data_IF_032006469861
#
_entry.id   IF_032006469861
#
_cell.length_a   1.000
_cell.length_b   1.000
_cell.length_c   1.000
_cell.angle_alpha   90.00
_cell.angle_beta   90.00
_cell.angle_gamma   90.00
#
_symmetry.space_group_name_H-M   'P 1'
#
loop_
_entity.id
_entity.type
_entity.pdbx_description
1 polymer ?
#
# COMPACT_ATOMS: atom_id res chain seq x y z
N UNK A 1 -12.06 -10.59 0.40
CA UNK A 1 -12.17 -9.17 0.88
C UNK A 1 -13.51 -9.10 1.40
N UNK A 2 -14.83 -9.34 1.29
CA UNK A 2 -15.84 -9.60 1.80
C UNK A 2 -16.00 -10.08 3.40
N UNK A 3 -15.56 -10.77 3.81
CA UNK A 3 -15.46 -11.48 5.09
C UNK A 3 -14.39 -10.37 5.85
N UNK A 4 -13.06 -10.01 5.04
CA UNK A 4 -12.37 -9.08 5.79
C UNK A 4 -12.94 -7.64 6.23
N UNK A 5 -14.08 -6.86 5.17
CA UNK A 5 -14.22 -5.87 5.68
C UNK A 5 -15.53 -5.94 6.32
N UNK A 6 -16.31 -7.14 6.35
CA UNK A 6 -17.29 -7.86 7.35
C UNK A 6 -16.54 -7.47 9.32
N UNK A 7 -15.56 -7.93 9.00
CA UNK A 7 -14.79 -7.83 10.32
C UNK A 7 -14.30 -6.67 11.10
N UNK A 8 -14.18 -5.91 9.69
CA UNK A 8 -13.99 -4.63 9.86
C UNK A 8 -15.06 -3.59 10.64
N UNK A 9 -16.21 -3.91 10.22
CA UNK A 9 -17.53 -3.64 10.80
C UNK A 9 -18.05 -3.83 11.65
N UNK A 10 -17.64 -4.76 12.15
CA UNK A 10 -17.92 -5.85 13.33
C UNK A 10 -17.25 -4.80 14.49
N UNK A 11 -15.56 -4.81 14.33
CA UNK A 11 -14.73 -4.08 15.23
C UNK A 11 -15.01 -2.59 15.37
N UNK A 12 -15.60 -2.09 14.43
CA UNK A 12 -15.94 -0.67 14.49
C UNK A 12 -17.06 -0.17 15.45
N UNK A 13 -18.34 -1.45 15.05
CA UNK A 13 -19.16 -1.21 15.49
C UNK A 13 -18.98 -1.43 17.64
N UNK A 14 -18.07 -2.06 17.81
CA UNK A 14 -18.00 -2.22 19.08
C UNK A 14 -18.14 -1.10 20.14
N UNK A 15 -18.79 -0.64 21.20
CA UNK A 15 -18.51 0.05 22.37
C UNK A 15 -17.35 0.96 22.62
N UNK A 16 -16.24 0.03 22.73
CA UNK A 16 -15.05 0.65 23.19
C UNK A 16 -14.27 1.05 22.22
N UNK A 17 -14.80 1.27 20.72
CA UNK A 17 -14.55 1.44 19.62
C UNK A 17 -14.50 2.49 18.80
N UNK A 18 -16.33 2.75 19.61
CA UNK A 18 -16.79 4.13 19.22
C UNK A 18 -15.87 5.29 19.05
N UNK A 19 -16.11 6.14 17.88
CA UNK A 19 -14.78 7.46 17.73
C UNK A 19 -13.71 7.41 17.36
N UNK A 20 -12.88 5.66 17.92
CA UNK A 20 -11.64 5.88 17.69
C UNK A 20 -11.19 5.39 15.69
N UNK A 21 -9.94 6.21 15.83
CA UNK A 21 -9.84 5.97 14.72
C UNK A 21 -9.27 5.29 13.84
N UNK A 22 -9.97 4.68 12.50
CA UNK A 22 -9.69 3.39 12.46
C UNK A 22 -8.89 3.06 11.22
N UNK A 23 -7.08 2.10 11.36
CA UNK A 23 -6.44 2.44 10.61
C UNK A 23 -6.19 0.02 9.66
N UNK A 24 -6.16 0.52 8.47
CA UNK A 24 -6.18 -1.17 7.84
C UNK A 24 -4.77 -1.42 7.73
N UNK A 25 -4.19 -2.33 7.87
CA UNK A 25 -2.75 -2.20 6.87
C UNK A 25 -3.42 -4.05 6.85
N UNK A 26 -3.01 -4.35 4.93
CA UNK A 26 -3.57 -5.18 4.07
C UNK A 26 -1.52 -5.58 3.43
N UNK A 27 -1.16 -6.96 3.93
CA UNK A 27 -0.25 -7.61 3.79
C UNK A 27 -0.74 -8.93 2.81
N UNK A 28 -0.74 -9.02 1.76
CA UNK A 28 -0.49 -8.32 0.49
C UNK A 28 -1.44 -8.39 -0.40
N UNK A 29 -2.12 -7.35 -1.66
CA UNK A 29 -2.98 -7.59 -2.31
C UNK A 29 -3.21 -8.53 -2.87
N UNK A 30 -2.00 -9.06 -3.49
CA UNK A 30 -2.33 -10.68 -4.14
C UNK A 30 -2.46 -11.54 -3.63
N UNK A 31 -2.67 -11.16 -2.56
CA UNK A 31 -2.94 -12.64 -1.63
C UNK A 31 -5.10 -13.13 -1.01
N UNK A 32 -5.59 -11.42 -1.70
CA UNK A 32 -6.55 -11.26 -1.04
C UNK A 32 -8.14 -12.44 -2.44
N UNK A 33 -8.74 -12.58 -1.81
CA UNK A 33 -9.95 -12.90 -2.63
C UNK A 33 -11.33 -12.44 -2.36
N UNK A 34 -11.61 -12.23 -3.90
CA UNK A 34 -12.67 -10.90 -3.67
C UNK A 34 -13.89 -11.95 -3.42
N UNK A 35 -13.98 -13.09 -3.46
CA UNK A 35 -14.91 -13.84 -2.79
C UNK A 35 -16.28 -14.11 -4.25
N UNK A 36 -16.11 -13.64 -5.09
CA UNK A 36 -16.95 -14.08 -6.50
C UNK A 36 -16.31 -15.20 -7.40
N UNK A 37 -15.33 -15.68 -7.20
CA UNK A 37 -14.29 -16.45 -8.54
C UNK A 37 -13.36 -17.38 -7.24
N UNK A 38 -14.24 -18.81 -6.87
CA UNK A 38 -13.47 -20.05 -6.17
C UNK A 38 -12.09 -20.42 -7.18
N UNK A 39 -12.00 -19.97 -8.29
CA UNK A 39 -10.94 -20.69 -9.60
C UNK A 39 -10.48 -19.43 -10.56
N UNK A 40 -9.99 -18.27 -9.45
CA UNK A 40 -9.12 -17.44 -10.36
C UNK A 40 -8.76 -17.18 -12.15
N UNK A 41 -10.17 -15.93 -11.97
CA UNK A 41 -9.58 -14.86 -13.01
C UNK A 41 -8.57 -14.19 -12.82
N UNK A 42 -7.05 -14.47 -13.01
CA UNK A 42 -6.38 -13.99 -13.00
C UNK A 42 -6.01 -12.66 -12.55
N UNK A 43 -4.91 -12.32 -11.66
CA UNK A 43 -4.09 -11.42 -10.91
C UNK A 43 -5.18 -9.92 -10.96
N UNK A 44 -4.41 -9.58 -12.30
CA UNK A 44 -4.49 -7.85 -12.35
C UNK A 44 -6.37 -7.21 -12.13
N UNK A 45 -7.32 -8.18 -12.50
CA UNK A 45 -8.48 -8.16 -11.97
C UNK A 45 -9.03 -8.30 -11.28
N UNK A 46 -8.66 -9.43 -10.30
CA UNK A 46 -8.88 -9.67 -8.76
C UNK A 46 -8.25 -8.50 -8.06
N UNK A 47 -6.52 -8.18 -8.29
CA UNK A 47 -6.13 -6.90 -7.08
C UNK A 47 -7.11 -6.08 -7.73
N UNK A 48 -7.36 -5.53 -9.07
CA UNK A 48 -8.42 -4.56 -9.18
C UNK A 48 -9.64 -3.98 -8.54
N UNK A 49 -10.14 -5.22 -8.79
CA UNK A 49 -11.62 -5.78 -7.64
C UNK A 49 -11.60 -5.35 -6.09
N UNK A 50 -10.21 -6.34 -5.41
CA UNK A 50 -10.04 -6.25 -3.90
C UNK A 50 -9.52 -4.69 -3.68
N UNK A 51 -8.91 -3.83 -4.21
CA UNK A 51 -8.89 -2.53 -4.10
C UNK A 51 -9.62 -1.77 -3.81
N UNK A 52 -10.76 -1.91 -4.99
CA UNK A 52 -11.68 -0.89 -5.28
C UNK A 52 -12.87 -1.26 -3.74
N UNK A 53 -13.07 -2.61 -3.40
CA UNK A 53 -13.59 -2.82 -2.23
C UNK A 53 -13.40 -2.06 -1.31
N UNK A 54 -11.79 -2.56 -1.09
CA UNK A 54 -11.11 -1.58 -0.14
C UNK A 54 -11.28 -0.10 0.09
N UNK A 55 -10.67 0.77 -1.01
CA UNK A 55 -11.20 2.07 -1.52
C UNK A 55 -12.35 2.44 -1.13
N UNK A 56 -13.69 1.38 -1.37
CA UNK A 56 -14.70 2.06 -1.67
C UNK A 56 -15.09 2.00 0.02
N UNK A 57 -15.05 1.11 0.87
CA UNK A 57 -15.19 1.25 2.38
C UNK A 57 -14.71 2.00 3.08
N UNK A 58 -13.61 2.80 2.76
CA UNK A 58 -12.87 3.38 3.57
C UNK A 58 -13.33 4.63 3.33
N UNK A 59 -13.97 5.22 2.12
CA UNK A 59 -14.19 6.35 1.61
C UNK A 59 -15.55 6.34 2.43
N UNK A 60 -16.31 5.17 2.39
CA UNK A 60 -17.89 5.03 3.30
C UNK A 60 -17.65 5.60 4.72
N UNK A 61 -16.61 4.67 5.13
CA UNK A 61 -16.35 4.69 6.47
C UNK A 61 -15.00 5.95 6.84
N UNK A 62 -14.76 6.76 6.43
CA UNK A 62 -14.18 7.77 6.70
C UNK A 62 -12.58 6.99 7.49
N UNK A 63 -12.60 5.86 6.78
CA UNK A 63 -11.14 5.07 7.12
C UNK A 63 -9.67 5.21 6.53
N UNK A 64 -8.90 4.79 7.36
CA UNK A 64 -7.37 5.02 6.14
C UNK A 64 -7.11 3.66 6.34
N UNK A 65 -6.72 3.42 5.43
CA UNK A 65 -6.08 1.95 4.68
C UNK A 65 -4.67 2.22 4.36
N UNK A 66 -3.41 0.97 4.56
CA UNK A 66 -2.29 1.05 3.52
C UNK A 66 -2.61 -0.11 3.21
N UNK A 67 -2.26 -0.63 1.67
CA UNK A 67 -2.41 -1.68 0.97
C UNK A 67 -1.02 -1.84 0.35
N UNK A 68 -0.51 -3.09 1.05
CA UNK A 68 0.94 -3.42 0.37
C UNK A 68 0.96 -4.14 -0.60
N UNK A 69 1.29 -4.18 -2.02
CA UNK A 69 1.72 -4.96 -3.47
C UNK A 69 3.03 -5.38 -2.98
N UNK A 70 2.82 -6.21 -3.99
CA UNK A 70 4.14 -7.35 -3.90
C UNK A 70 4.64 -6.61 -5.71
N UNK A 71 6.12 -6.82 -5.90
CA UNK A 71 6.83 -6.16 -7.10
C UNK A 71 7.47 -7.31 -7.53
N UNK A 72 7.38 -7.60 -9.21
CA UNK A 72 8.13 -8.74 -9.53
C UNK A 72 9.90 -8.40 -9.56
N UNK A 73 10.53 -9.26 -9.51
CA UNK A 73 12.14 -9.47 -10.03
C UNK A 73 12.53 -7.79 -10.52
N UNK A 74 11.47 -7.46 -11.61
CA UNK A 74 12.33 -6.49 -12.23
C UNK A 74 11.47 -4.73 -11.21
N UNK A 75 11.06 -4.84 -10.45
CA UNK A 75 10.54 -3.79 -9.81
C UNK A 75 9.59 -3.42 -9.59
N UNK A 76 8.38 -4.25 -10.70
CA UNK A 76 7.22 -3.61 -11.24
C UNK A 76 6.27 -4.35 -10.90
N UNK A 77 5.00 -3.70 -10.50
CA UNK A 77 3.78 -4.40 -10.03
C UNK A 77 2.96 -4.25 -11.02
N UNK A 78 2.58 -5.22 -11.44
CA UNK A 78 1.62 -5.98 -12.36
C UNK A 78 0.56 -4.99 -12.54
N UNK A 79 -0.21 -4.29 -13.29
CA UNK A 79 -0.95 -3.23 -13.53
C UNK A 79 -0.85 -2.20 -12.61
N UNK A 80 -0.27 -1.52 -12.15
CA UNK A 80 0.79 -0.62 -11.17
C UNK A 80 -0.31 0.58 -11.94
N UNK A 81 -0.11 0.63 -12.94
CA UNK A 81 -0.75 2.43 -13.47
C UNK A 81 -2.30 2.36 -13.16
N UNK A 82 -3.29 1.52 -13.49
CA UNK A 82 -4.57 1.45 -13.13
C UNK A 82 -4.69 1.24 -11.87
N UNK A 83 -4.00 0.76 -10.51
CA UNK A 83 -4.00 0.87 -9.36
C UNK A 83 -4.00 2.07 -8.84
N UNK A 84 -2.26 2.84 -9.16
CA UNK A 84 -2.02 4.42 -9.06
C UNK A 84 -3.15 5.44 -8.99
N UNK A 85 -3.92 5.17 -9.90
CA UNK A 85 -5.75 5.83 -10.28
C UNK A 85 -6.63 5.77 -9.22
N UNK A 86 -6.55 4.39 -8.30
CA UNK A 86 -7.35 4.14 -7.25
C UNK A 86 -7.27 4.60 -6.14
N UNK A 87 -5.97 5.04 -5.81
CA UNK A 87 -5.53 5.44 -4.46
C UNK A 87 -4.91 6.74 -4.29
N UNK A 88 -4.99 7.17 -3.13
CA UNK A 88 -4.90 8.60 -2.80
C UNK A 88 -3.36 9.35 -2.90
N UNK A 89 -2.93 7.92 -2.75
CA UNK A 89 -1.01 8.06 -2.30
C UNK A 89 -0.89 6.71 -2.93
N UNK A 90 0.80 6.82 -3.27
CA UNK A 90 1.17 5.70 -3.80
C UNK A 90 3.12 5.86 -3.66
N UNK A 91 3.32 5.00 -2.79
CA UNK A 91 4.85 5.02 -2.45
C UNK A 91 5.46 3.63 -2.85
N UNK A 92 6.57 3.48 -3.19
CA UNK A 92 7.68 2.49 -4.04
C UNK A 92 8.54 2.20 -2.74
N UNK A 93 9.14 1.14 -2.69
CA UNK A 93 10.36 0.90 -2.03
C UNK A 93 10.86 -0.41 -2.25
N UNK A 94 12.43 0.00 -2.78
CA UNK A 94 12.99 -0.70 -3.60
C UNK A 94 14.71 -1.13 -2.99
N UNK A 95 14.84 -1.81 -3.03
CA UNK A 95 17.06 -1.69 -2.83
C UNK A 95 17.48 -0.83 -3.90
N UNK A 96 18.72 0.00 -3.26
CA UNK A 96 19.27 0.88 -3.68
C UNK A 96 21.07 -0.21 -4.60
N UNK A 97 21.19 -0.40 -5.55
CA UNK A 97 22.02 -1.51 -5.70
C UNK A 97 23.41 -0.74 -6.88
N UNK A 98 23.06 0.42 -7.45
CA UNK A 98 23.80 1.38 -8.00
C UNK A 98 25.15 2.19 -7.65
N UNK A 99 24.59 2.62 -6.18
CA UNK A 99 25.23 3.90 -5.62
C UNK A 99 26.50 3.20 -4.54
N UNK A 100 27.17 3.54 -5.07
CA UNK A 100 28.34 2.41 -3.72
C UNK A 100 27.98 3.06 -2.77
N UNK A 101 27.86 4.29 -2.41
CA UNK A 101 27.79 5.11 -0.90
C UNK A 101 26.66 4.56 -0.24
N UNK A 102 25.16 4.17 -1.28
CA UNK A 102 23.79 4.18 -0.80
C UNK A 102 23.65 2.37 -0.65
N UNK A 103 24.81 1.70 -1.50
CA UNK A 103 24.64 0.44 -2.21
C UNK A 103 23.55 -0.33 -0.66
N UNK A 104 22.63 -1.51 -0.83
CA UNK A 104 22.11 -1.74 0.22
C UNK A 104 20.77 -0.99 1.43
N UNK A 105 20.75 0.35 0.93
CA UNK A 105 19.56 1.32 1.21
C UNK A 105 18.76 1.06 1.02
N UNK A 106 17.56 0.48 1.61
CA UNK A 106 16.00 1.01 0.74
C UNK A 106 15.78 2.20 0.47
N UNK A 107 14.92 2.29 -1.12
CA UNK A 107 14.81 3.25 -1.52
C UNK A 107 13.19 3.57 -1.19
N UNK A 108 12.66 4.80 -0.39
CA UNK A 108 11.15 5.27 -0.60
C UNK A 108 11.26 6.38 -1.20
N UNK A 109 10.23 5.90 -2.49
CA UNK A 109 9.60 7.13 -3.18
C UNK A 109 8.48 6.88 -3.92
N UNK A 110 7.60 8.54 -3.44
CA UNK A 110 6.53 8.95 -3.51
C UNK A 110 6.33 9.22 -4.87
N UNK A 111 5.14 8.21 -5.12
CA UNK A 111 4.95 7.91 -6.51
C UNK A 111 4.04 8.88 -6.94
N UNK A 112 3.09 8.83 -6.09
CA UNK A 112 1.23 10.23 -6.23
C UNK A 112 1.25 9.97 -4.78
N UNK A 113 0.66 11.60 -4.28
CA UNK A 113 0.21 12.28 -3.19
C UNK A 113 -0.85 12.92 -3.65
N UNK A 114 -2.15 13.01 -3.62
CA UNK A 114 -2.98 13.52 -3.98
C UNK A 114 -3.40 15.08 -2.75
N UNK A 115 -2.90 15.06 -1.46
CA UNK A 115 -2.84 15.66 -0.20
C UNK A 115 -1.89 16.53 -0.07
N UNK A 116 -0.60 15.77 -0.88
CA UNK A 116 0.53 16.86 -0.94
C UNK A 116 1.63 16.62 -1.57
N UNK A 117 2.95 16.83 -1.36
CA UNK A 117 4.29 16.75 -2.83
C UNK A 117 3.96 15.44 -3.09
N UNK A 118 4.58 15.32 -4.28
CA UNK A 118 5.55 13.91 -4.57
C UNK A 118 6.40 14.15 -5.33
N UNK A 119 7.29 13.19 -5.43
CA UNK A 119 8.65 12.83 -5.82
C UNK A 119 9.65 13.16 -5.42
N UNK A 120 9.44 12.95 -3.96
CA UNK A 120 10.60 12.86 -3.08
C UNK A 120 10.94 11.66 -2.86
N UNK A 121 12.23 11.15 -2.73
CA UNK A 121 12.84 9.82 -2.45
C UNK A 121 13.93 10.14 -1.27
N UNK A 122 14.14 9.32 -0.47
CA UNK A 122 14.58 8.67 0.54
C UNK A 122 15.15 7.38 1.17
N UNK A 123 16.52 7.81 1.35
CA UNK A 123 17.58 6.41 1.59
C UNK A 123 17.55 6.23 3.09
N UNK A 124 17.04 4.63 3.26
CA UNK A 124 16.73 3.83 4.58
C UNK A 124 17.56 3.09 4.95
N UNK A 125 18.22 3.11 5.78
CA UNK A 125 19.28 2.02 6.48
C UNK A 125 18.55 1.33 7.24
N UNK A 126 18.19 -0.08 7.06
CA UNK A 126 17.64 -1.14 8.06
C UNK A 126 18.13 -1.32 8.96
N UNK A 127 18.05 -1.16 10.23
CA UNK A 127 18.93 -1.59 11.36
C UNK A 127 18.28 -2.02 12.85
N UNK A 128 18.36 -2.84 13.30
CA UNK A 128 17.98 -3.39 14.29
C UNK A 128 16.21 -2.73 14.71
N UNK A 129 16.71 -1.88 14.95
CA UNK A 129 15.56 -0.45 15.68
C UNK A 129 14.80 -0.51 14.80
N UNK A 130 14.91 -0.39 13.84
CA UNK A 130 13.76 -0.28 12.35
C UNK A 130 15.11 0.89 11.04
N UNK A 131 14.34 1.51 10.64
CA UNK A 131 14.35 2.38 9.63
C UNK A 131 15.62 3.48 10.09
N UNK A 132 16.42 3.82 9.71
CA UNK A 132 17.12 5.34 9.69
C UNK A 132 16.73 5.91 8.39
N UNK A 133 17.10 7.24 8.41
CA UNK A 133 17.02 7.94 7.01
C UNK A 133 18.57 8.64 6.96
N UNK A 134 19.20 8.21 6.00
CA UNK A 134 20.70 8.50 5.55
C UNK A 134 20.71 9.27 4.35
N UNK A 135 19.65 9.77 3.12
CA UNK A 135 19.65 10.66 2.50
C UNK A 135 18.03 10.61 2.10
N UNK A 136 18.35 12.22 1.31
CA UNK A 136 17.14 12.56 0.94
C UNK A 136 17.55 13.35 -0.23
N UNK A 137 16.14 12.35 -1.17
CA UNK A 137 16.48 14.01 -2.65
C UNK A 137 14.75 14.58 -2.46
N UNK A 138 15.07 16.05 -2.33
CA UNK A 138 13.53 16.26 -2.44
C UNK A 138 13.37 16.86 -4.08
N UNK A 139 12.09 16.42 -4.36
CA UNK A 139 11.67 17.50 -5.89
C UNK A 139 11.33 18.62 -6.23
N UNK A 140 12.12 19.01 -7.15
CA UNK A 140 12.24 20.60 -7.15
C UNK A 140 11.00 20.96 -7.78
#
# INVERSE_FOLDING_TARGET
VPALLEFCDELRSKKENRNKPFFLIVDSLQTLDDGKYANGGGGRAKDRRCLGMITDWCKEHYANAVVIGQVNKSGEMAGSNVLKHMVDAMMTLSVEERDPDLRGCRVLQMVKNRFGGSGGTFFLELRDRGFREVARVSAA
#
